data_IF_961751225402
#
_entry.id   IF_961751225402
#
_cell.length_a   1.000
_cell.length_b   1.000
_cell.length_c   1.000
_cell.angle_alpha   90.00
_cell.angle_beta   90.00
_cell.angle_gamma   90.00
#
_symmetry.space_group_name_H-M   'P 1'
#
loop_
_entity.id
_entity.type
_entity.pdbx_description
1 polymer ?
#
# COMPACT_ATOMS: atom_id res chain seq x y z
N UNK A 1 18.90 -30.66 -5.79
CA UNK A 1 17.65 -30.22 -4.93
C UNK A 1 17.97 -29.22 -4.46
N UNK A 2 17.32 -27.68 -5.01
CA UNK A 2 17.70 -26.49 -4.95
C UNK A 2 16.85 -25.65 -3.49
N UNK A 3 17.49 -25.48 -2.85
CA UNK A 3 17.25 -25.02 -1.61
C UNK A 3 16.43 -23.16 -1.89
N UNK A 4 15.32 -23.40 -2.32
CA UNK A 4 14.86 -21.75 -2.79
C UNK A 4 13.92 -21.54 -2.33
N UNK A 5 12.79 -22.34 -1.17
CA UNK A 5 11.71 -22.02 -0.45
C UNK A 5 12.12 -21.11 0.63
N UNK A 6 12.99 -20.99 1.52
CA UNK A 6 12.87 -20.25 2.64
C UNK A 6 13.03 -18.51 2.32
N UNK A 7 13.78 -18.07 0.78
CA UNK A 7 13.78 -16.87 0.43
C UNK A 7 12.66 -16.25 0.08
N UNK A 8 11.94 -17.42 -0.65
CA UNK A 8 10.81 -16.88 -1.40
C UNK A 8 9.45 -16.57 -0.18
N UNK A 9 9.32 -17.95 1.09
CA UNK A 9 8.57 -17.45 2.30
C UNK A 9 8.86 -15.82 3.14
N UNK A 10 10.17 -15.70 3.12
CA UNK A 10 10.55 -14.80 3.53
C UNK A 10 10.05 -12.94 2.93
N UNK A 11 10.48 -13.18 1.35
CA UNK A 11 9.41 -11.98 0.83
C UNK A 11 7.88 -11.77 1.15
N UNK A 12 7.23 -13.04 1.03
CA UNK A 12 5.99 -13.12 1.24
C UNK A 12 5.33 -12.57 2.81
N UNK A 13 6.35 -12.56 3.69
CA UNK A 13 5.98 -12.45 5.12
C UNK A 13 6.28 -10.85 5.34
N UNK A 14 7.31 -10.69 4.69
CA UNK A 14 7.40 -9.28 4.45
C UNK A 14 6.47 -7.86 4.07
N UNK A 15 5.66 -8.64 2.83
CA UNK A 15 4.94 -8.18 1.83
C UNK A 15 3.83 -8.08 2.87
N UNK A 16 3.49 -8.92 3.39
CA UNK A 16 1.73 -9.43 4.33
C UNK A 16 1.98 -7.93 5.56
N UNK A 17 3.40 -8.27 6.34
CA UNK A 17 3.43 -7.36 7.27
C UNK A 17 3.21 -5.79 6.85
N UNK A 18 3.77 -5.48 5.30
CA UNK A 18 3.92 -3.86 4.67
C UNK A 18 2.85 -3.38 4.67
N UNK A 19 1.86 -4.86 4.07
CA UNK A 19 -0.06 -4.75 3.56
C UNK A 19 -0.44 -4.26 4.96
N UNK A 20 -0.35 -4.99 6.01
CA UNK A 20 -1.16 -4.10 7.30
C UNK A 20 -0.83 -3.28 8.00
N UNK A 21 0.62 -2.67 7.81
CA UNK A 21 1.15 -1.63 8.30
C UNK A 21 0.56 -0.15 7.60
N UNK A 22 0.24 -0.47 6.11
CA UNK A 22 -0.46 0.79 5.33
C UNK A 22 -1.74 0.46 5.80
N UNK A 23 -2.56 -0.61 5.63
CA UNK A 23 -4.08 -0.80 5.64
C UNK A 23 -3.91 0.00 7.45
N UNK A 24 -3.80 -0.10 8.54
CA UNK A 24 -3.63 0.80 9.68
C UNK A 24 -3.43 2.15 9.70
N UNK A 25 -2.29 2.63 8.80
CA UNK A 25 -2.17 4.09 8.49
C UNK A 25 -3.06 4.59 7.84
N UNK A 26 -3.13 4.24 6.52
CA UNK A 26 -4.59 4.64 5.28
C UNK A 26 -5.87 4.63 6.62
N UNK A 27 -6.11 3.69 7.52
CA UNK A 27 -7.25 4.25 8.28
C UNK A 27 -7.26 4.82 9.49
N UNK A 28 -6.20 5.23 9.98
CA UNK A 28 -5.73 6.30 10.94
C UNK A 28 -6.24 7.84 9.93
N UNK A 29 -5.57 7.99 8.77
CA UNK A 29 -5.63 9.22 7.73
C UNK A 29 -6.70 9.12 7.40
N UNK A 30 -7.97 8.21 7.08
CA UNK A 30 -9.10 8.75 7.44
C UNK A 30 -10.10 9.13 8.25
N UNK A 31 -9.47 8.75 9.07
CA UNK A 31 -10.43 8.81 10.37
C UNK A 31 -9.72 10.38 11.17
N UNK A 32 -8.96 10.88 10.78
CA UNK A 32 -8.15 12.28 10.45
C UNK A 32 -8.75 13.24 10.30
N UNK A 33 -8.81 12.85 8.20
CA UNK A 33 -9.96 13.65 7.49
C UNK A 33 -11.33 13.18 8.48
N UNK A 34 -12.26 12.45 9.00
CA UNK A 34 -13.40 12.64 9.31
C UNK A 34 -13.15 13.94 10.62
N UNK A 35 -12.19 14.05 11.37
CA UNK A 35 -11.75 15.19 12.29
C UNK A 35 -11.46 16.53 11.48
N UNK A 36 -11.47 16.58 10.57
CA UNK A 36 -10.97 17.72 9.73
C UNK A 36 -9.87 18.07 9.71
N UNK A 37 -8.18 16.84 10.02
CA UNK A 37 -7.04 16.69 10.37
C UNK A 37 -6.53 16.12 9.26
N UNK A 38 -7.01 15.80 8.60
CA UNK A 38 -6.42 15.03 7.46
C UNK A 38 -5.43 15.90 6.67
N UNK A 39 -4.22 15.47 6.45
CA UNK A 39 -2.99 15.66 6.05
C UNK A 39 -2.72 15.21 4.48
N UNK A 40 -2.66 14.26 4.02
CA UNK A 40 -2.58 12.89 3.01
C UNK A 40 -3.77 12.92 2.32
N UNK A 41 -3.89 13.56 0.75
CA UNK A 41 -5.06 12.73 0.16
C UNK A 41 -6.60 13.10 0.35
N UNK A 42 -7.32 12.62 -0.59
CA UNK A 42 -8.86 12.86 -0.35
C UNK A 42 -9.57 11.68 0.60
N UNK A 43 -10.54 11.56 1.58
CA UNK A 43 -10.81 10.09 2.33
C UNK A 43 -11.55 9.23 1.00
N UNK A 44 -12.01 9.72 -0.42
CA UNK A 44 -12.62 8.52 -1.69
C UNK A 44 -11.16 8.27 -2.01
N UNK A 45 -9.85 9.05 -2.02
CA UNK A 45 -8.43 8.64 -2.27
C UNK A 45 -7.80 7.43 -1.51
N UNK A 46 -8.30 7.60 -0.79
CA UNK A 46 -7.91 6.46 1.06
C UNK A 46 -8.27 5.40 0.33
N UNK A 47 -10.00 5.42 0.37
CA UNK A 47 -10.65 4.31 0.57
C UNK A 47 -10.49 3.38 -0.97
N UNK A 48 -10.17 4.33 -1.83
CA UNK A 48 -9.86 3.31 -3.14
C UNK A 48 -8.63 2.69 -3.17
N UNK A 49 -7.74 3.52 -2.09
CA UNK A 49 -6.22 2.20 -2.02
C UNK A 49 -6.55 1.28 -1.37
N UNK A 50 -7.31 1.38 -0.26
CA UNK A 50 -7.53 0.33 1.05
C UNK A 50 -8.19 -0.76 0.22
N UNK A 51 -9.06 -0.34 -0.30
CA UNK A 51 -9.67 -1.42 -1.40
C UNK A 51 -8.42 -2.49 -2.66
N UNK A 52 -7.83 -1.29 -3.62
CA UNK A 52 -7.12 -1.65 -4.29
C UNK A 52 -5.62 -2.18 -3.51
N UNK A 53 -5.69 -2.23 -2.10
CA UNK A 53 -4.35 -3.55 -0.77
C UNK A 53 -4.82 -4.28 -1.01
N UNK A 54 -6.28 -4.79 -0.68
CA UNK A 54 -7.01 -5.76 -0.57
C UNK A 54 -6.99 -6.94 -1.46
N UNK A 55 -7.44 -5.89 -2.81
CA UNK A 55 -7.26 -6.84 -4.20
C UNK A 55 -5.56 -7.26 -4.66
N UNK A 56 -5.03 -6.28 -4.16
CA UNK A 56 -3.46 -6.89 -4.20
C UNK A 56 -3.34 -8.39 -3.53
N UNK A 57 -3.75 -8.64 -2.49
CA UNK A 57 -3.59 -9.56 -1.63
C UNK A 57 -4.57 -10.87 -2.30
N UNK A 58 -5.68 -10.40 -2.86
CA UNK A 58 -7.12 -11.80 -3.14
C UNK A 58 -5.95 -11.62 -4.37
N UNK A 59 -5.59 -11.20 -5.99
CA UNK A 59 -5.22 -11.28 -7.17
C UNK A 59 -3.63 -10.90 -7.22
N UNK A 60 -2.55 -11.79 -7.74
CA UNK A 60 -1.42 -11.51 -7.65
C UNK A 60 -1.85 -10.32 -9.71
N UNK A 61 -2.44 -10.61 -10.31
CA UNK A 61 -2.67 -9.60 -11.67
C UNK A 61 -3.30 -8.33 -11.11
N UNK A 62 -3.84 -7.66 -9.97
CA UNK A 62 -4.50 -6.65 -9.91
C UNK A 62 -2.98 -5.50 -9.95
N UNK A 63 -3.61 -4.25 -10.68
CA UNK A 63 -2.70 -3.57 -11.04
C UNK A 63 -3.19 -2.03 -10.26
N UNK A 64 -2.97 -1.76 -8.73
CA UNK A 64 -3.51 -0.84 -8.31
C UNK A 64 -3.61 0.66 -8.88
N UNK A 65 -4.13 1.73 -8.62
CA UNK A 65 -4.43 2.66 -8.91
C UNK A 65 -3.99 3.81 -8.30
N UNK A 66 -3.00 3.55 -6.98
CA UNK A 66 -2.36 4.45 -5.94
C UNK A 66 -1.54 4.94 -6.32
N UNK A 67 -0.41 3.90 -7.32
CA UNK A 67 0.79 4.72 -7.28
C UNK A 67 0.66 5.63 -8.18
N UNK A 68 -0.02 5.62 -9.28
CA UNK A 68 -0.12 6.93 -10.07
C UNK A 68 -0.56 8.15 -9.58
N UNK A 69 -1.60 8.14 -8.78
CA UNK A 69 -2.45 8.93 -8.00
C UNK A 69 -1.31 9.46 -7.22
N UNK A 70 -0.55 8.59 -6.25
CA UNK A 70 0.41 9.17 -5.23
C UNK A 70 1.26 10.71 -6.33
N UNK A 71 1.60 9.77 -7.27
CA UNK A 71 3.06 10.57 -7.75
C UNK A 71 2.55 11.88 -8.60
N UNK A 72 1.12 11.72 -8.89
CA UNK A 72 0.03 12.97 -9.78
C UNK A 72 -0.19 14.38 -8.86
N UNK A 73 -1.07 13.69 -7.55
CA UNK A 73 -1.48 14.28 -6.62
C UNK A 73 -1.29 14.65 -5.32
N UNK A 74 -0.14 13.93 -4.95
CA UNK A 74 0.57 14.09 -3.41
C UNK A 74 1.63 14.21 -3.60
N UNK A 75 1.70 15.21 -2.34
CA UNK A 75 3.15 15.94 -1.82
C UNK A 75 4.24 14.99 -1.67
N UNK A 76 5.14 15.19 -2.67
CA UNK A 76 6.58 14.14 -2.27
C UNK A 76 7.40 13.88 -1.36
N UNK A 77 6.94 14.59 0.17
CA UNK A 77 6.91 14.46 1.47
C UNK A 77 5.99 13.85 2.09
N UNK A 78 4.88 13.33 1.14
CA UNK A 78 3.94 12.55 2.32
C UNK A 78 4.85 11.07 2.44
N UNK A 79 4.78 10.78 3.78
CA UNK A 79 5.02 9.78 4.56
C UNK A 79 4.26 8.16 3.84
N UNK A 80 3.37 8.73 4.19
CA UNK A 80 2.14 7.52 3.58
C UNK A 80 2.12 7.43 2.06
N UNK A 81 2.03 8.31 1.37
CA UNK A 81 2.41 8.00 0.06
C UNK A 81 3.83 7.34 -0.49
N UNK A 82 5.09 7.68 0.16
CA UNK A 82 6.22 6.91 0.47
C UNK A 82 6.09 5.45 0.47
N UNK A 83 5.43 5.38 1.38
CA UNK A 83 4.97 3.71 1.86
C UNK A 83 4.28 2.89 1.16
N UNK A 84 3.14 3.32 0.59
CA UNK A 84 2.26 2.80 -0.65
C UNK A 84 3.25 2.94 -1.41
N UNK A 85 4.03 3.50 -1.99
CA UNK A 85 4.85 3.43 -2.96
C UNK A 85 6.01 2.22 -2.85
N UNK A 86 6.41 2.14 -1.99
CA UNK A 86 7.31 0.90 -1.19
C UNK A 86 6.72 -0.06 -1.38
N UNK A 87 5.71 -0.33 -1.14
CA UNK A 87 4.32 -1.94 -0.49
C UNK A 87 3.99 -1.96 -2.37
N UNK A 88 3.89 -1.31 -3.46
CA UNK A 88 3.98 -1.32 -4.80
C UNK A 88 5.13 -1.87 -5.25
N UNK A 89 6.66 -1.13 -5.05
CA UNK A 89 7.53 -2.15 -5.43
C UNK A 89 7.75 -3.23 -4.88
N UNK A 90 7.29 -3.55 -3.62
CA UNK A 90 7.37 -5.07 -2.95
C UNK A 90 6.37 -5.91 -3.99
N UNK A 91 5.35 -5.41 -3.99
CA UNK A 91 4.32 -6.53 -4.74
C UNK A 91 4.72 -6.74 -6.33
N UNK A 92 5.19 -5.83 -7.04
CA UNK A 92 6.20 -6.30 -7.97
C UNK A 92 7.36 -7.20 -8.35
N UNK A 93 7.96 -7.36 -6.98
CA UNK A 93 8.79 -8.30 -6.72
C UNK A 93 8.58 -9.74 -5.80
N UNK A 94 7.15 -9.93 -6.21
CA UNK A 94 6.56 -11.13 -5.47
C UNK A 94 5.67 -11.97 -6.96
N UNK A 95 5.29 -11.31 -8.08
CA UNK A 95 5.17 -11.64 -9.52
C UNK A 95 6.34 -11.97 -10.08
#
# INVERSE_FOLDING_TARGET
MVYNEPRRLNKTLNFINEVEKAKIKLECEMKAHKLGQGKDGTISQLENFYKDIELMIESKSHIPSYPRVITDTWDFNSELGIQLLDLYELYKKLG
#
